data_IF_390088538327
#
_entry.id   IF_390088538327
#
_cell.length_a   1.000
_cell.length_b   1.000
_cell.length_c   1.000
_cell.angle_alpha   90.00
_cell.angle_beta   90.00
_cell.angle_gamma   90.00
#
_symmetry.space_group_name_H-M   'P 1'
#
loop_
_entity.id
_entity.type
_entity.pdbx_description
1 polymer ?
#
# COMPACT_ATOMS: atom_id res chain seq x y z
N UNK A 1 28.49 62.21 89.94
CA UNK A 1 27.25 62.25 90.81
C UNK A 1 26.16 61.60 89.95
N UNK A 2 25.74 60.04 90.57
CA UNK A 2 24.51 59.56 90.30
C UNK A 2 23.75 58.73 89.03
N UNK A 3 23.74 57.77 89.02
CA UNK A 3 22.71 56.77 88.81
C UNK A 3 22.54 56.14 87.46
N UNK A 4 23.08 55.06 87.48
CA UNK A 4 22.19 54.01 86.37
C UNK A 4 20.87 53.88 87.02
N UNK A 5 19.71 54.29 85.54
CA UNK A 5 18.25 53.19 85.69
C UNK A 5 17.93 52.22 84.32
N UNK A 6 18.44 51.18 84.84
CA UNK A 6 17.66 49.57 83.79
C UNK A 6 16.38 50.68 83.54
N UNK A 7 15.88 50.11 82.57
CA UNK A 7 14.67 49.29 82.37
C UNK A 7 14.45 48.86 81.16
N UNK A 8 14.49 47.69 81.06
CA UNK A 8 14.03 46.44 79.98
C UNK A 8 12.83 46.71 80.20
N UNK A 9 12.04 47.27 79.04
CA UNK A 9 10.33 46.65 78.27
C UNK A 9 10.60 46.05 77.26
N UNK A 10 10.87 44.62 77.14
CA UNK A 10 10.91 43.77 76.17
C UNK A 10 8.91 43.50 76.12
N UNK A 11 8.76 43.90 75.39
CA UNK A 11 6.83 43.93 74.82
C UNK A 11 7.28 42.23 74.32
N UNK A 12 6.91 41.23 74.90
CA UNK A 12 6.34 40.03 74.77
C UNK A 12 5.48 39.95 73.30
N UNK A 13 5.00 40.41 72.71
CA UNK A 13 4.49 40.90 71.38
C UNK A 13 5.21 40.88 70.46
N UNK A 14 6.21 41.57 70.06
CA UNK A 14 7.22 41.49 68.79
C UNK A 14 7.82 40.07 68.90
N UNK A 15 7.86 39.80 70.10
CA UNK A 15 9.00 38.20 69.58
C UNK A 15 7.57 37.04 68.82
N UNK A 16 6.57 37.08 69.49
CA UNK A 16 5.52 36.44 69.09
C UNK A 16 5.04 36.42 67.81
N UNK A 17 5.41 38.02 67.04
CA UNK A 17 4.82 38.64 65.55
C UNK A 17 6.03 38.26 65.10
N UNK A 18 7.25 37.84 65.80
CA UNK A 18 8.32 37.53 64.57
C UNK A 18 8.39 36.17 64.69
N UNK A 19 7.90 35.48 65.35
CA UNK A 19 8.36 33.97 65.51
C UNK A 19 6.77 33.49 64.41
N UNK A 20 5.35 34.59 64.40
CA UNK A 20 4.15 34.08 63.70
C UNK A 20 4.68 33.94 62.26
N UNK A 21 5.54 35.28 62.10
CA UNK A 21 5.79 35.34 60.74
C UNK A 21 6.56 34.53 60.10
N UNK A 22 7.80 34.24 60.75
CA UNK A 22 8.64 33.41 60.93
C UNK A 22 8.20 31.39 60.42
N UNK A 23 6.89 31.42 61.17
CA UNK A 23 6.61 29.96 61.21
C UNK A 23 5.61 29.87 60.28
N UNK A 24 4.86 31.31 59.73
CA UNK A 24 3.98 31.09 58.50
C UNK A 24 5.20 31.65 57.38
N UNK A 25 6.15 31.91 56.91
CA UNK A 25 7.21 31.80 56.35
C UNK A 25 7.77 31.00 55.90
N UNK A 26 8.30 29.98 56.73
CA UNK A 26 8.58 28.73 56.67
C UNK A 26 7.10 27.39 55.90
N UNK A 27 6.10 27.92 56.49
CA UNK A 27 5.10 26.89 56.24
C UNK A 27 4.61 27.47 54.62
N UNK A 28 4.57 28.44 54.88
CA UNK A 28 4.70 29.33 53.10
C UNK A 28 5.52 28.58 51.93
N UNK A 29 6.75 28.71 52.34
CA UNK A 29 7.78 27.97 51.51
C UNK A 29 8.00 26.49 51.71
N UNK A 30 7.73 26.16 52.97
CA UNK A 30 7.60 24.25 52.57
C UNK A 30 6.16 24.59 51.95
N UNK A 31 5.13 24.35 51.72
CA UNK A 31 3.72 25.13 50.77
C UNK A 31 4.36 25.26 49.37
N UNK A 32 5.09 26.38 49.01
CA UNK A 32 5.43 26.61 48.09
C UNK A 32 6.94 25.52 47.32
N UNK A 33 7.25 24.75 47.86
CA UNK A 33 8.64 23.91 47.69
C UNK A 33 7.55 22.30 47.51
N UNK A 34 6.81 22.29 48.13
CA UNK A 34 6.06 21.23 47.86
C UNK A 34 5.14 21.64 46.84
N UNK A 35 4.36 22.29 46.45
CA UNK A 35 3.32 23.03 45.41
C UNK A 35 4.81 22.90 44.05
N UNK A 36 5.90 23.24 44.12
CA UNK A 36 7.01 23.13 43.39
C UNK A 36 7.19 22.27 42.68
N UNK A 37 7.58 21.42 43.69
CA UNK A 37 8.12 19.70 43.47
C UNK A 37 7.00 18.77 42.94
N UNK A 38 5.59 19.11 43.32
CA UNK A 38 4.45 18.27 42.70
C UNK A 38 4.32 19.08 41.56
N UNK A 39 4.68 20.62 41.04
CA UNK A 39 4.24 21.19 39.42
C UNK A 39 4.88 20.62 39.15
N UNK A 40 6.58 20.54 38.96
CA UNK A 40 7.26 20.22 38.15
C UNK A 40 7.42 18.75 38.05
N UNK A 41 6.96 17.65 38.94
CA UNK A 41 6.90 16.25 39.06
C UNK A 41 5.46 16.10 38.20
N UNK A 42 4.61 16.88 38.38
CA UNK A 42 3.08 16.61 37.40
C UNK A 42 3.27 17.20 36.13
N UNK A 43 4.14 18.26 35.58
CA UNK A 43 4.54 18.54 34.32
C UNK A 43 5.30 17.14 33.62
N UNK A 44 6.45 17.09 34.50
CA UNK A 44 7.17 15.97 33.74
C UNK A 44 6.29 14.41 33.34
N UNK A 45 5.38 14.47 34.16
CA UNK A 45 4.73 13.51 34.21
C UNK A 45 3.28 13.62 33.08
N UNK A 46 2.90 14.70 32.87
CA UNK A 46 1.89 14.62 31.37
C UNK A 46 3.12 15.15 30.36
N UNK A 47 4.14 15.41 30.65
CA UNK A 47 5.00 15.90 29.25
C UNK A 47 5.54 13.72 28.63
N UNK A 48 5.55 13.54 29.57
CA UNK A 48 5.95 12.16 29.06
C UNK A 48 5.11 11.64 28.92
N UNK A 49 3.49 11.48 29.17
CA UNK A 49 2.67 10.40 29.27
C UNK A 49 2.02 11.23 27.43
N UNK A 50 2.37 12.52 27.53
CA UNK A 50 2.20 13.18 26.03
C UNK A 50 2.68 13.07 25.11
N UNK A 51 4.10 12.56 25.21
CA UNK A 51 4.74 12.19 24.24
C UNK A 51 4.74 10.81 23.78
N UNK A 52 3.45 9.89 24.04
CA UNK A 52 3.55 8.77 23.85
C UNK A 52 2.72 8.59 22.66
N UNK A 53 1.97 9.74 22.43
CA UNK A 53 0.64 10.49 21.47
C UNK A 53 1.67 11.03 20.14
N UNK A 54 1.32 10.47 18.90
CA UNK A 54 1.23 11.01 17.78
C UNK A 54 0.25 12.70 17.73
N UNK A 55 -0.66 11.96 18.30
CA UNK A 55 -2.21 13.37 17.93
C UNK A 55 -2.54 13.39 19.48
N UNK A 56 -2.33 14.42 19.96
CA UNK A 56 -2.84 14.16 21.46
C UNK A 56 -4.71 14.38 21.40
N UNK A 57 -5.32 15.04 20.82
CA UNK A 57 -6.60 15.24 20.62
C UNK A 57 -7.41 14.15 20.23
N UNK A 58 -6.75 13.19 19.66
CA UNK A 58 -7.31 11.87 18.81
C UNK A 58 -6.71 11.12 19.93
N UNK A 59 -5.78 10.90 20.81
CA UNK A 59 -5.47 10.02 21.97
C UNK A 59 -4.31 9.11 20.75
N UNK A 60 -4.09 9.42 19.55
CA UNK A 60 -3.11 8.29 18.67
C UNK A 60 -1.80 8.03 19.26
N UNK A 61 -2.11 6.80 19.43
CA UNK A 61 -0.26 6.72 20.62
C UNK A 61 0.11 6.26 19.01
N UNK A 62 1.53 6.45 19.68
CA UNK A 62 2.76 6.50 18.41
C UNK A 62 3.06 4.97 17.98
N UNK A 63 3.34 4.17 16.59
CA UNK A 63 3.74 3.30 16.87
C UNK A 63 5.25 2.72 17.36
N UNK A 64 6.09 3.18 17.87
CA UNK A 64 7.26 3.10 18.39
C UNK A 64 7.00 3.87 20.17
N UNK A 65 6.43 3.05 21.25
CA UNK A 65 6.41 3.36 22.43
C UNK A 65 7.59 3.51 23.16
N UNK A 66 7.66 4.48 24.10
CA UNK A 66 9.34 4.83 25.05
C UNK A 66 8.65 3.96 26.25
N UNK A 67 8.69 2.73 26.01
CA UNK A 67 8.62 1.92 27.23
C UNK A 67 9.58 2.56 28.23
N UNK A 68 10.61 2.71 28.72
CA UNK A 68 11.12 3.11 29.68
C UNK A 68 10.73 4.40 30.09
N UNK A 69 10.11 5.69 29.69
CA UNK A 69 9.73 6.85 30.32
C UNK A 69 8.41 5.91 30.63
N UNK A 70 7.42 5.17 30.30
CA UNK A 70 6.11 4.71 30.69
C UNK A 70 6.68 4.40 32.38
N UNK A 71 7.95 3.06 32.01
CA UNK A 71 7.68 2.58 33.53
C UNK A 71 8.42 3.28 34.40
N UNK A 72 9.23 4.53 34.42
CA UNK A 72 9.41 5.46 34.97
C UNK A 72 8.30 6.21 35.67
N UNK A 73 6.98 6.79 34.46
CA UNK A 73 5.78 7.20 35.11
C UNK A 73 4.99 5.84 35.82
N UNK A 74 4.78 4.33 35.65
CA UNK A 74 4.61 3.52 36.62
C UNK A 74 5.14 3.49 37.95
N UNK A 75 6.76 3.70 38.09
CA UNK A 75 7.24 3.93 39.05
C UNK A 75 6.92 4.69 40.09
N UNK A 76 7.09 6.11 39.32
CA UNK A 76 6.64 7.72 40.24
C UNK A 76 5.08 7.55 40.63
N UNK A 77 4.66 7.04 40.22
CA UNK A 77 2.92 6.78 40.83
C UNK A 77 2.81 5.43 41.44
N UNK A 78 3.37 4.39 41.55
CA UNK A 78 3.36 3.42 42.60
C UNK A 78 4.16 3.91 44.23
N UNK A 79 5.20 4.78 43.78
CA UNK A 79 5.58 5.08 45.23
C UNK A 79 5.63 6.19 45.83
N UNK A 80 4.57 6.87 44.63
CA UNK A 80 3.81 8.21 45.29
C UNK A 80 2.57 8.08 46.23
N UNK A 81 2.19 6.60 46.18
CA UNK A 81 0.96 6.37 46.79
C UNK A 81 -0.22 7.41 46.36
N UNK A 82 0.00 7.78 45.24
CA UNK A 82 -0.87 8.56 44.34
C UNK A 82 -0.63 10.49 45.02
N UNK A 83 0.05 10.12 46.02
CA UNK A 83 -0.25 11.92 47.00
C UNK A 83 0.77 12.83 45.96
N UNK A 84 1.50 12.89 45.26
CA UNK A 84 2.74 13.26 44.68
C UNK A 84 1.93 13.84 43.38
N UNK A 85 1.58 12.53 42.71
CA UNK A 85 0.89 12.74 41.19
C UNK A 85 -0.55 12.78 41.23
N UNK A 86 -1.25 14.06 40.39
CA UNK A 86 -2.11 14.73 40.31
C UNK A 86 -3.24 13.02 40.26
N UNK A 87 -4.52 13.06 40.60
CA UNK A 87 -5.53 11.90 40.11
C UNK A 87 -6.07 12.14 38.43
N UNK A 88 -6.06 12.88 37.63
CA UNK A 88 -6.00 13.74 35.99
C UNK A 88 -4.92 12.54 35.67
N UNK A 89 -3.10 12.98 36.19
CA UNK A 89 -2.58 12.20 35.86
C UNK A 89 -2.48 10.49 35.95
N UNK A 90 -2.72 9.77 37.00
CA UNK A 90 -2.95 8.96 36.98
C UNK A 90 -3.62 8.14 36.44
N UNK A 91 -5.16 8.45 35.97
CA UNK A 91 -6.51 8.12 35.64
C UNK A 91 -5.53 8.07 33.98
N UNK A 92 -5.02 8.72 33.58
CA UNK A 92 -4.53 9.24 32.10
C UNK A 92 -3.34 8.53 31.71
N UNK A 93 -2.45 7.48 32.55
CA UNK A 93 -1.43 6.40 32.43
C UNK A 93 -2.40 5.30 32.33
N UNK A 94 -3.60 5.30 33.38
CA UNK A 94 -4.05 4.01 33.38
C UNK A 94 -4.62 3.87 32.23
N UNK A 95 -5.65 4.73 31.42
CA UNK A 95 -5.83 4.60 30.43
C UNK A 95 -5.20 4.47 29.24
N UNK A 96 -3.83 4.68 29.31
CA UNK A 96 -2.93 5.08 28.29
C UNK A 96 -1.71 3.07 28.05
N UNK A 97 -1.80 3.13 29.35
CA UNK A 97 -1.62 1.66 29.59
C UNK A 97 -2.60 0.61 29.42
N UNK A 98 -4.01 0.53 29.90
CA UNK A 98 -5.33 0.03 28.61
C UNK A 98 -5.00 -0.15 27.48
N UNK A 99 -4.90 1.04 26.82
CA UNK A 99 -4.52 1.05 25.63
C UNK A 99 -3.50 0.15 24.95
N UNK A 100 -2.68 0.35 25.69
CA UNK A 100 -1.16 -0.31 25.09
C UNK A 100 -1.27 -2.26 25.16
N UNK A 101 -1.77 -2.47 26.41
CA UNK A 101 -2.16 -3.58 26.38
C UNK A 101 -3.01 -4.16 25.65
N UNK A 102 -4.29 -3.57 25.17
CA UNK A 102 -5.63 -3.72 24.20
C UNK A 102 -4.51 -4.14 22.76
N UNK A 103 -3.69 -3.25 22.63
CA UNK A 103 -3.02 -3.24 21.37
C UNK A 103 -2.19 -4.67 21.29
N UNK A 104 -1.31 -4.70 22.16
CA UNK A 104 -0.60 -5.88 22.62
C UNK A 104 -1.34 -7.27 22.22
N UNK A 105 -3.00 -7.14 22.98
CA UNK A 105 -3.77 -8.23 23.37
C UNK A 105 -4.20 -8.76 21.85
N UNK A 106 -4.49 -7.36 20.54
CA UNK A 106 -5.06 -7.88 19.29
C UNK A 106 -3.71 -8.45 18.46
N UNK A 107 -2.22 -7.46 18.66
CA UNK A 107 -1.46 -8.20 17.93
C UNK A 107 -1.23 -9.59 18.15
N UNK A 108 -1.23 -10.16 19.15
CA UNK A 108 -1.00 -11.61 19.84
C UNK A 108 -2.38 -12.27 19.33
N UNK A 109 -3.36 -12.15 19.28
CA UNK A 109 -4.70 -12.57 18.88
C UNK A 109 -4.00 -13.48 16.82
N UNK A 110 -3.66 -11.75 16.51
CA UNK A 110 -3.93 -12.17 15.11
C UNK A 110 -2.74 -13.10 14.68
N UNK A 111 -0.97 -13.08 15.39
CA UNK A 111 -0.74 -13.69 15.27
C UNK A 111 -0.88 -15.18 15.75
N UNK A 112 -1.73 -15.50 16.45
CA UNK A 112 -2.19 -16.71 17.67
C UNK A 112 -3.27 -17.60 16.10
N UNK A 113 -3.25 -16.86 14.86
CA UNK A 113 -3.72 -17.26 13.58
C UNK A 113 -2.88 -18.44 12.70
N UNK A 114 -1.52 -17.93 12.91
CA UNK A 114 -0.27 -18.26 12.41
C UNK A 114 -0.21 -19.80 12.88
N UNK A 115 0.48 -20.64 12.07
CA UNK A 115 1.36 -21.90 12.44
C UNK A 115 2.50 -21.93 11.61
N UNK A 116 3.61 -20.84 12.23
CA UNK A 116 4.48 -20.57 11.70
C UNK A 116 4.46 -19.61 10.42
N UNK A 117 5.33 -19.41 9.18
CA UNK A 117 5.66 -18.26 8.38
C UNK A 117 4.86 -18.43 7.09
N UNK A 118 4.38 -19.44 6.69
CA UNK A 118 3.49 -19.78 5.93
C UNK A 118 2.48 -20.53 5.81
N UNK A 119 2.17 -20.77 7.32
CA UNK A 119 0.77 -21.57 7.46
C UNK A 119 -0.19 -21.18 8.60
N UNK A 120 -1.73 -21.82 8.50
CA UNK A 120 -2.64 -21.04 9.69
C UNK A 120 -2.98 -22.60 10.23
N UNK A 121 -3.37 -21.83 11.66
CA UNK A 121 -3.54 -23.16 12.52
C UNK A 121 -5.51 -23.83 12.26
N UNK A 122 -4.81 -25.02 12.62
CA UNK A 122 -6.63 -25.53 12.18
C UNK A 122 -7.74 -25.10 12.83
N UNK A 123 -7.77 -24.47 13.88
CA UNK A 123 -8.93 -23.82 14.83
C UNK A 123 -9.03 -22.37 14.32
N UNK A 124 -8.81 -22.24 13.18
CA UNK A 124 -9.35 -20.48 12.44
C UNK A 124 -10.36 -20.75 12.15
N UNK A 125 -11.60 -20.36 11.99
CA UNK A 125 -12.73 -19.69 11.72
C UNK A 125 -12.90 -18.45 11.19
N UNK A 126 -14.00 -18.65 10.04
CA UNK A 126 -14.64 -17.44 9.69
C UNK A 126 -15.09 -16.55 11.41
N UNK A 127 -15.45 -16.94 12.04
CA UNK A 127 -16.10 -16.49 12.97
C UNK A 127 -15.16 -15.43 13.54
N UNK A 128 -14.04 -16.80 13.77
CA UNK A 128 -12.27 -15.89 14.27
C UNK A 128 -11.88 -14.80 13.78
N UNK A 129 -11.94 -14.57 12.30
CA UNK A 129 -11.66 -13.79 11.42
C UNK A 129 -12.17 -12.84 11.84
N UNK A 130 -13.29 -12.56 11.77
CA UNK A 130 -14.78 -11.33 11.38
C UNK A 130 -14.64 -10.65 13.19
N UNK A 131 -14.22 -11.72 14.35
CA UNK A 131 -14.88 -11.04 15.80
C UNK A 131 -12.94 -10.63 15.65
N UNK A 132 -12.02 -10.88 15.23
CA UNK A 132 -10.63 -10.11 15.37
C UNK A 132 -10.48 -8.80 14.98
N UNK A 133 -11.26 -8.83 13.44
CA UNK A 133 -11.35 -7.37 12.28
C UNK A 133 -11.92 -6.13 13.06
N UNK A 134 -13.36 -6.97 14.09
CA UNK A 134 -13.64 -5.42 14.79
C UNK A 134 -13.10 -5.32 15.97
N UNK A 135 -12.14 -6.27 16.35
CA UNK A 135 -11.33 -5.81 17.75
C UNK A 135 -10.10 -5.22 16.83
N UNK A 136 -9.82 -4.76 16.00
CA UNK A 136 -8.55 -4.27 15.25
C UNK A 136 -9.01 -3.08 14.80
N UNK A 137 -10.14 -2.67 14.40
CA UNK A 137 -11.08 -1.10 14.10
C UNK A 137 -10.71 -0.16 15.68
N UNK A 138 -10.52 -0.84 16.48
CA UNK A 138 -10.30 -0.34 17.58
C UNK A 138 -9.02 0.82 18.07
N UNK A 139 -8.48 -0.22 17.27
CA UNK A 139 -6.37 0.41 17.07
C UNK A 139 -6.85 1.89 16.34
N UNK A 140 -6.37 3.10 17.32
CA UNK A 140 -6.68 4.39 16.76
C UNK A 140 -5.15 4.78 15.81
N UNK A 141 -4.18 4.11 15.76
CA UNK A 141 -3.17 4.13 15.32
C UNK A 141 -2.82 3.26 13.69
N UNK A 142 -3.32 4.15 12.60
CA UNK A 142 -3.37 3.57 11.49
C UNK A 142 -2.29 2.50 10.75
N UNK A 143 -1.30 2.79 11.13
CA UNK A 143 0.45 1.89 10.79
C UNK A 143 -0.23 0.73 11.66
N UNK A 144 -0.28 0.82 13.13
CA UNK A 144 -0.26 -0.40 13.62
C UNK A 144 -1.65 -0.90 13.04
N UNK A 145 -2.81 -0.48 12.99
CA UNK A 145 -3.97 -1.05 12.70
C UNK A 145 -3.90 -1.35 11.14
N UNK A 146 -3.39 -1.40 9.93
CA UNK A 146 -3.19 -1.89 8.90
C UNK A 146 -1.98 -2.86 9.01
N UNK A 147 -1.20 -2.53 9.57
CA UNK A 147 -0.08 -3.77 9.48
C UNK A 147 -0.59 -5.18 10.52
N UNK A 148 -1.73 -5.10 11.10
CA UNK A 148 -2.30 -5.96 11.82
C UNK A 148 -3.53 -6.64 10.65
N UNK A 149 -3.89 -5.78 10.29
CA UNK A 149 -5.30 -6.20 9.32
C UNK A 149 -4.81 -6.93 8.43
N UNK A 150 -3.50 -6.13 7.58
CA UNK A 150 -2.68 -7.02 6.56
C UNK A 150 -2.55 -8.71 6.64
N UNK A 151 -1.91 -8.76 8.16
CA UNK A 151 -1.81 -9.98 8.77
C UNK A 151 -3.06 -10.86 8.58
N UNK A 152 -3.57 -10.15 9.13
CA UNK A 152 -5.11 -10.85 9.07
C UNK A 152 -5.89 -11.36 7.76
N UNK A 153 -5.82 -10.40 6.97
CA UNK A 153 -6.41 -10.46 5.25
C UNK A 153 -5.47 -11.35 5.05
N UNK A 154 -4.59 -11.55 4.82
CA UNK A 154 -3.57 -13.12 4.62
C UNK A 154 -4.28 -14.18 5.44
N UNK A 155 -4.53 -14.33 6.46
CA UNK A 155 -5.12 -15.51 6.83
C UNK A 155 -6.54 -15.91 6.72
N UNK A 156 -7.23 -14.93 5.89
CA UNK A 156 -8.30 -14.95 5.94
C UNK A 156 -8.22 -15.44 4.20
N UNK A 157 -7.82 -14.82 3.54
CA UNK A 157 -7.34 -15.64 2.08
C UNK A 157 -6.65 -16.65 1.94
N UNK A 158 -6.12 -17.14 2.88
CA UNK A 158 -5.92 -18.58 3.33
C UNK A 158 -6.43 -19.59 3.67
N UNK A 159 -7.75 -18.95 4.66
CA UNK A 159 -8.68 -19.78 4.85
C UNK A 159 -9.71 -20.13 4.20
N UNK A 160 -9.95 -18.61 2.98
CA UNK A 160 -11.46 -18.94 2.03
C UNK A 160 -10.44 -19.79 0.61
N UNK A 161 -9.33 -19.85 0.49
CA UNK A 161 -8.43 -20.58 -0.34
C UNK A 161 -8.85 -22.09 -0.09
N UNK A 162 -8.65 -22.16 1.20
CA UNK A 162 -9.05 -24.07 1.92
C UNK A 162 -9.99 -24.37 1.93
N UNK A 163 -11.11 -23.38 1.70
CA UNK A 163 -12.89 -23.88 1.81
C UNK A 163 -12.90 -24.38 0.49
N UNK A 164 -12.14 -23.32 -0.46
CA UNK A 164 -12.84 -23.58 -2.18
C UNK A 164 -12.57 -24.89 -3.07
N UNK A 165 -10.73 -25.03 -2.18
CA UNK A 165 -10.17 -26.09 -2.55
C UNK A 165 -10.44 -27.35 -1.88
N UNK A 166 -11.34 -27.40 -0.81
CA UNK A 166 -11.82 -28.06 -0.12
C UNK A 166 -13.10 -29.10 -0.54
N UNK A 167 -14.02 -28.03 -1.38
CA UNK A 167 -15.24 -27.96 -2.21
C UNK A 167 -15.02 -28.89 -3.57
N UNK A 168 -13.81 -27.89 -3.93
CA UNK A 168 -13.68 -28.20 -5.07
C UNK A 168 -12.74 -30.04 -5.16
N UNK A 169 -11.96 -30.02 -4.43
CA UNK A 169 -11.61 -31.54 -4.61
C UNK A 169 -12.48 -32.51 -4.13
N UNK A 170 -13.55 -32.27 -3.27
CA UNK A 170 -14.59 -33.38 -2.68
C UNK A 170 -15.21 -33.84 -4.08
N UNK A 171 -15.71 -32.44 -4.67
CA UNK A 171 -16.15 -32.91 -5.64
C UNK A 171 -15.30 -33.80 -6.89
N UNK A 172 -14.18 -33.52 -7.40
CA UNK A 172 -13.59 -33.76 -8.45
C UNK A 172 -13.23 -35.20 -7.74
N UNK A 173 -12.87 -35.68 -6.88
CA UNK A 173 -12.49 -37.17 -5.85
C UNK A 173 -13.81 -37.69 -6.19
N UNK A 174 -14.86 -37.14 -5.91
CA UNK A 174 -16.40 -37.97 -5.96
C UNK A 174 -16.08 -38.38 -7.25
N UNK A 175 -16.32 -37.94 -9.07
CA UNK A 175 -16.54 -37.68 -9.75
C UNK A 175 -15.87 -38.47 -10.16
N UNK A 176 -14.03 -38.49 -9.84
CA UNK A 176 -12.84 -39.48 -9.83
C UNK A 176 -13.62 -40.56 -9.84
N UNK A 177 -13.61 -41.13 -8.57
CA UNK A 177 -13.93 -42.74 -8.12
C UNK A 177 -15.42 -42.83 -8.73
N UNK A 178 -16.18 -42.63 -9.62
CA UNK A 178 -17.66 -42.59 -9.87
C UNK A 178 -16.87 -42.73 -11.49
N UNK A 179 -16.64 -42.33 -12.13
CA UNK A 179 -16.06 -42.69 -13.47
C UNK A 179 -14.64 -41.65 -13.61
N UNK A 180 -13.98 -42.90 -13.75
CA UNK A 180 -12.76 -42.42 -13.79
C UNK A 180 -11.86 -41.36 -15.06
N UNK A 181 -12.73 -41.30 -16.32
CA UNK A 181 -12.80 -40.65 -17.25
C UNK A 181 -13.08 -39.50 -17.24
N UNK A 182 -13.95 -39.17 -15.89
CA UNK A 182 -13.89 -37.91 -15.89
C UNK A 182 -12.81 -36.89 -15.34
N UNK A 183 -11.86 -37.26 -15.38
CA UNK A 183 -10.89 -36.68 -14.65
C UNK A 183 -10.13 -36.03 -16.22
N UNK A 184 -10.58 -34.49 -16.67
CA UNK A 184 -9.48 -33.71 -17.14
C UNK A 184 -8.43 -33.34 -16.80
N UNK A 185 -7.58 -32.55 -18.13
CA UNK A 185 -6.35 -32.22 -17.93
C UNK A 185 -6.82 -31.06 -16.82
N UNK A 186 -7.89 -30.08 -17.55
CA UNK A 186 -8.12 -28.57 -16.56
C UNK A 186 -8.41 -29.34 -15.42
N UNK A 187 -8.98 -30.33 -14.94
CA UNK A 187 -9.60 -30.57 -13.41
C UNK A 187 -8.31 -30.69 -13.02
N UNK A 188 -6.93 -31.68 -13.32
CA UNK A 188 -5.81 -31.69 -12.62
C UNK A 188 -5.53 -30.73 -12.09
N UNK A 189 -5.16 -30.15 -13.32
CA UNK A 189 -4.00 -28.71 -13.32
C UNK A 189 -4.51 -27.51 -12.03
N UNK A 190 -6.33 -27.79 -11.79
CA UNK A 190 -6.98 -26.71 -10.86
C UNK A 190 -6.26 -27.89 -9.60
N UNK A 191 -6.88 -28.77 -9.61
CA UNK A 191 -6.47 -29.85 -8.28
C UNK A 191 -5.48 -29.84 -7.57
N UNK A 192 -3.85 -29.50 -8.73
CA UNK A 192 -2.67 -29.79 -8.48
C UNK A 192 -2.57 -27.49 -7.78
N UNK A 193 -2.83 -26.85 -8.42
CA UNK A 193 -2.77 -26.11 -8.20
C UNK A 193 -3.49 -25.28 -7.17
N UNK A 194 -5.07 -25.78 -6.05
CA UNK A 194 -5.13 -25.79 -5.46
C UNK A 194 -4.52 -25.92 -3.96
N UNK A 195 -3.87 -27.41 -4.49
CA UNK A 195 -3.18 -28.26 -3.23
C UNK A 195 -1.99 -27.51 -3.11
N UNK A 196 -1.37 -26.93 -3.60
CA UNK A 196 0.06 -25.93 -3.56
C UNK A 196 -1.07 -24.50 -2.89
N UNK A 197 -1.56 -23.83 -3.01
CA UNK A 197 -2.17 -22.99 -2.32
C UNK A 197 -2.37 -23.27 -0.70
N UNK A 198 -3.21 -24.49 -0.82
CA UNK A 198 -3.43 -24.88 0.51
C UNK A 198 -2.38 -24.49 1.80
N UNK A 199 -2.79 -23.56 2.88
CA UNK A 199 -2.00 -23.09 3.98
C UNK A 199 -2.38 -23.71 5.26
N UNK A 200 -2.95 -24.61 5.38
CA UNK A 200 -3.60 -25.17 6.57
C UNK A 200 -2.81 -26.51 6.44
N UNK A 201 -2.10 -26.80 7.41
CA UNK A 201 -1.26 -28.21 7.66
C UNK A 201 -1.94 -29.53 7.38
N UNK A 202 -3.44 -29.45 8.69
CA UNK A 202 -4.69 -30.79 8.21
C UNK A 202 -5.01 -30.97 7.35
N UNK A 203 -5.62 -29.94 6.72
CA UNK A 203 -6.44 -30.51 5.53
C UNK A 203 -5.49 -30.41 4.38
N UNK A 204 -4.50 -29.93 3.88
CA UNK A 204 -3.45 -30.11 3.48
C UNK A 204 -2.82 -32.02 3.21
N UNK A 205 -2.58 -32.01 4.64
CA UNK A 205 -2.94 -33.48 4.79
C UNK A 205 -3.30 -34.51 4.48
N UNK A 206 -4.75 -34.49 4.69
CA UNK A 206 -6.22 -35.05 4.52
C UNK A 206 -6.33 -35.12 3.18
N UNK A 207 -5.99 -34.47 2.18
CA UNK A 207 -6.10 -34.51 0.48
C UNK A 207 -5.13 -34.76 -0.30
N UNK A 208 -3.87 -35.11 0.37
CA UNK A 208 -2.38 -35.49 -0.24
C UNK A 208 -2.54 -36.71 -0.76
N UNK A 209 -3.02 -37.57 -0.19
CA UNK A 209 -3.36 -39.26 -0.87
C UNK A 209 -4.61 -39.41 -1.85
N UNK A 210 -5.66 -38.81 -1.80
CA UNK A 210 -6.46 -38.66 -2.94
C UNK A 210 -6.14 -37.46 -4.21
N UNK A 211 -4.94 -36.62 -4.24
CA UNK A 211 -4.46 -35.68 -5.12
C UNK A 211 -3.74 -36.58 -5.79
N UNK A 212 -2.59 -37.39 -4.72
CA UNK A 212 -1.41 -38.37 -5.33
C UNK A 212 -2.56 -39.25 -6.54
N UNK A 213 -3.52 -39.98 -5.83
CA UNK A 213 -4.08 -40.97 -6.55
C UNK A 213 -4.71 -40.43 -8.17
N UNK A 214 -5.06 -39.11 -8.16
CA UNK A 214 -5.42 -38.49 -9.57
C UNK A 214 -4.57 -37.88 -10.01
N UNK A 215 -3.42 -37.58 -9.95
CA UNK A 215 -2.39 -37.08 -10.47
C UNK A 215 -1.24 -38.27 -11.12
N UNK A 216 -1.19 -39.84 -10.66
CA UNK A 216 -0.38 -40.92 -10.66
C UNK A 216 -1.90 -41.33 -12.14
N UNK A 217 -2.72 -41.40 -12.06
CA UNK A 217 -4.08 -41.76 -12.53
C UNK A 217 -3.99 -40.85 -14.44
N UNK A 218 -3.83 -39.82 -14.35
CA UNK A 218 -3.75 -39.05 -15.07
C UNK A 218 -2.04 -39.06 -16.10
N UNK A 219 -1.21 -39.09 -15.28
CA UNK A 219 0.15 -39.11 -15.62
C UNK A 219 0.21 -40.56 -16.68
N UNK A 220 -0.55 -41.65 -16.38
CA UNK A 220 -0.52 -42.93 -16.80
C UNK A 220 -1.05 -43.11 -18.05
N UNK A 221 -2.18 -42.48 -18.32
CA UNK A 221 -2.96 -42.29 -19.08
C UNK A 221 -3.33 -41.14 -20.30
N UNK A 222 -2.68 -40.02 -20.35
CA UNK A 222 -1.90 -39.15 -21.11
C UNK A 222 -0.44 -39.30 -21.84
N UNK A 223 -0.16 -38.61 -23.35
CA UNK A 223 0.87 -39.12 -23.47
C UNK A 223 1.99 -37.75 -23.24
N UNK A 224 2.86 -37.47 -23.61
CA UNK A 224 4.28 -36.43 -22.78
C UNK A 224 3.81 -34.83 -23.90
N UNK A 225 3.54 -34.97 -24.79
CA UNK A 225 2.86 -33.84 -25.45
C UNK A 225 2.36 -32.93 -24.86
N UNK A 226 1.15 -33.33 -23.75
CA UNK A 226 0.19 -32.96 -22.82
C UNK A 226 0.85 -32.17 -21.56
N UNK A 227 1.99 -32.73 -21.20
CA UNK A 227 2.46 -32.10 -20.26
C UNK A 227 3.69 -31.01 -20.11
N UNK A 228 4.03 -29.87 -21.29
CA UNK A 228 4.48 -29.12 -21.60
C UNK A 228 3.36 -27.74 -21.75
N UNK A 229 2.10 -28.13 -22.57
CA UNK A 229 1.15 -27.56 -22.28
C UNK A 229 0.40 -26.58 -21.46
N UNK A 230 0.08 -28.11 -20.58
CA UNK A 230 -0.45 -28.54 -19.10
C UNK A 230 0.78 -27.13 -18.01
N UNK A 231 1.81 -26.66 -18.50
CA UNK A 231 2.71 -26.19 -17.27
C UNK A 231 1.86 -24.67 -17.86
N UNK A 232 1.97 -23.91 -18.59
CA UNK A 232 1.52 -22.83 -19.54
C UNK A 232 -0.09 -22.73 -19.22
N UNK A 233 -0.36 -23.32 -18.61
CA UNK A 233 -2.24 -23.69 -18.50
C UNK A 233 -2.30 -23.66 -16.91
N UNK A 234 -1.37 -24.23 -16.34
CA UNK A 234 -1.44 -24.20 -14.59
C UNK A 234 -0.87 -22.62 -14.33
N UNK A 235 -0.23 -21.99 -14.96
CA UNK A 235 0.09 -20.55 -14.80
C UNK A 235 -0.86 -19.64 -15.18
N UNK A 236 -1.91 -20.31 -16.40
CA UNK A 236 -2.89 -18.88 -16.69
C UNK A 236 -4.16 -19.20 -15.97
N UNK A 237 -4.39 -20.18 -15.61
CA UNK A 237 -5.36 -20.96 -14.43
C UNK A 237 -5.23 -20.33 -13.08
N UNK A 238 -3.29 -20.05 -12.52
CA UNK A 238 -3.17 -19.22 -11.64
C UNK A 238 -3.64 -17.94 -11.64
N UNK A 239 -3.51 -17.37 -12.67
CA UNK A 239 -3.83 -15.53 -12.89
C UNK A 239 -4.81 -15.15 -12.69
N UNK A 240 -5.97 -16.49 -13.58
CA UNK A 240 -7.54 -15.82 -13.36
C UNK A 240 -8.53 -16.90 -12.46
N UNK A 241 -8.49 -17.38 -11.90
CA UNK A 241 -8.63 -18.41 -10.73
C UNK A 241 -9.78 -16.87 -10.00
N UNK A 242 -10.70 -16.61 -10.84
CA UNK A 242 -11.59 -15.90 -9.53
C UNK A 242 -12.28 -16.81 -8.20
N UNK A 243 -11.79 -15.48 -6.88
CA UNK A 243 -12.37 -16.20 -5.54
C UNK A 243 -13.75 -16.03 -5.61
N UNK A 244 -14.13 -17.02 -5.42
CA UNK A 244 -16.09 -17.28 -5.72
C UNK A 244 -16.75 -16.94 -4.19
N UNK A 245 -15.95 -16.36 -3.56
CA UNK A 245 -16.78 -15.35 -2.54
C UNK A 245 -16.31 -13.63 -2.81
N UNK A 246 -17.47 -12.60 -2.86
CA UNK A 246 -17.29 -11.47 -3.29
C UNK A 246 -16.63 -11.02 -2.05
N UNK A 247 -15.20 -10.42 -2.08
CA UNK A 247 -14.30 -9.81 -0.98
C UNK A 247 -14.55 -8.64 -1.40
N UNK A 248 -15.50 -7.57 -0.97
CA UNK A 248 -15.53 -6.68 -1.28
C UNK A 248 -14.84 -6.02 0.07
N UNK A 249 -13.24 -5.59 0.21
CA UNK A 249 -12.58 -4.80 0.74
C UNK A 249 -13.43 -3.81 1.60
N UNK A 250 -13.57 -3.47 2.99
CA UNK A 250 -14.06 -2.73 3.54
C UNK A 250 -13.13 -1.33 2.95
N UNK A 251 -14.00 -0.29 2.50
CA UNK A 251 -13.30 1.07 2.07
C UNK A 251 -13.21 1.44 3.19
N UNK A 252 -11.69 1.26 3.77
CA UNK A 252 -10.83 2.18 4.34
C UNK A 252 -10.01 3.14 4.01
N UNK A 253 -10.23 4.49 3.90
CA UNK A 253 -9.70 5.27 3.34
C UNK A 253 -8.07 5.14 3.91
N UNK A 254 -7.24 4.62 3.32
CA UNK A 254 -5.91 3.76 4.04
C UNK A 254 -5.15 5.00 4.00
N UNK A 255 -4.65 5.89 4.69
CA UNK A 255 -3.97 6.47 5.37
C UNK A 255 -2.93 6.27 5.42
N UNK A 256 -2.22 4.91 4.82
CA UNK A 256 -1.28 4.28 4.96
C UNK A 256 0.13 5.19 4.80
N UNK A 257 1.03 5.72 5.12
CA UNK A 257 2.52 6.02 5.09
C UNK A 257 2.47 5.62 3.61
N UNK A 258 1.99 6.38 2.43
CA UNK A 258 2.30 6.32 1.03
C UNK A 258 3.44 6.74 0.94
N UNK A 259 4.36 6.12 0.15
CA UNK A 259 5.84 7.02 -0.10
C UNK A 259 4.66 8.06 -1.03
N UNK A 260 4.40 9.29 -0.37
CA UNK A 260 4.61 10.52 -1.18
C UNK A 260 5.29 10.90 -1.41
N UNK A 261 5.80 10.97 -2.90
CA UNK A 261 6.33 12.30 -3.06
C UNK A 261 5.85 13.64 -2.97
N UNK A 262 6.28 14.06 -1.91
CA UNK A 262 5.43 15.26 -1.66
C UNK A 262 5.52 16.02 -2.77
N UNK A 263 5.09 16.03 -3.77
CA UNK A 263 5.15 16.93 -4.81
C UNK A 263 4.01 16.27 -6.36
N UNK A 264 4.26 15.21 -6.20
CA UNK A 264 3.16 14.60 -7.39
C UNK A 264 1.92 14.89 -7.15
N UNK A 265 1.25 14.48 -6.18
CA UNK A 265 0.30 15.37 -5.91
C UNK A 265 -0.29 16.60 -6.28
N UNK A 266 0.87 17.35 -5.49
CA UNK A 266 0.49 19.13 -5.77
C UNK A 266 0.80 19.20 -7.09
N UNK A 267 1.68 18.89 -7.37
CA UNK A 267 1.99 19.06 -9.45
C UNK A 267 1.11 18.62 -10.07
N UNK A 268 0.16 17.38 -9.99
CA UNK A 268 -1.28 17.35 -11.16
C UNK A 268 -2.30 17.62 -10.05
N UNK A 269 -2.41 18.56 -9.28
CA UNK A 269 -3.41 19.12 -8.41
C UNK A 269 -3.55 20.18 -9.13
N UNK A 270 -2.40 20.97 -9.46
CA UNK A 270 -2.01 22.28 -9.84
C UNK A 270 -1.87 22.54 -11.72
N UNK A 271 -1.87 21.26 -11.76
CA UNK A 271 -2.03 21.14 -13.74
C UNK A 271 -3.67 20.81 -13.46
N UNK A 272 -4.42 20.89 -12.65
CA UNK A 272 -6.35 20.60 -12.78
C UNK A 272 -6.31 19.06 -12.76
N UNK A 273 -5.11 18.51 -12.43
CA UNK A 273 -5.75 16.88 -12.96
C UNK A 273 -6.46 16.15 -12.20
N UNK A 274 -7.82 15.76 -12.07
CA UNK A 274 -8.59 15.09 -11.67
C UNK A 274 -9.12 13.86 -11.64
N UNK A 275 -8.49 13.14 -12.90
CA UNK A 275 -8.65 11.87 -12.90
C UNK A 275 -7.86 10.82 -12.41
N UNK A 276 -9.05 9.80 -11.79
CA UNK A 276 -8.60 9.19 -11.30
C UNK A 276 -7.42 8.06 -11.19
N UNK A 277 -6.83 7.81 -12.52
CA UNK A 277 -5.91 6.76 -12.75
C UNK A 277 -5.00 8.25 -14.19
N UNK A 278 -3.62 8.58 -13.79
CA UNK A 278 -2.64 9.48 -14.34
C UNK A 278 -1.16 8.89 -14.71
N UNK A 279 -0.57 8.45 -15.52
CA UNK A 279 0.20 8.04 -16.08
C UNK A 279 1.55 9.59 -15.78
N UNK A 280 2.16 9.47 -14.63
CA UNK A 280 3.29 10.70 -14.33
C UNK A 280 4.90 10.41 -14.65
N UNK A 281 5.11 11.11 -14.76
CA UNK A 281 6.26 11.24 -15.10
C UNK A 281 7.04 12.50 -14.14
N UNK A 282 7.89 12.30 -13.42
CA UNK A 282 8.58 13.05 -12.60
C UNK A 282 10.08 13.12 -13.16
N UNK A 283 10.57 14.22 -14.76
CA UNK A 283 11.52 14.72 -15.10
C UNK A 283 12.91 14.54 -14.30
N UNK A 284 12.81 15.25 -13.27
CA UNK A 284 13.52 15.66 -11.95
C UNK A 284 14.18 14.28 -11.66
N UNK A 285 13.51 13.33 -11.07
CA UNK A 285 13.58 11.84 -10.50
C UNK A 285 13.94 10.83 -11.47
N UNK A 286 13.73 11.57 -13.10
CA UNK A 286 13.47 10.24 -13.88
C UNK A 286 12.74 9.23 -13.51
N UNK A 287 11.66 9.36 -13.20
CA UNK A 287 10.84 7.82 -12.74
C UNK A 287 9.42 7.85 -13.32
N UNK A 288 9.03 7.97 -13.36
CA UNK A 288 7.51 7.00 -14.38
C UNK A 288 6.46 6.19 -13.83
N UNK A 289 5.15 6.75 -13.43
CA UNK A 289 4.24 5.75 -12.55
C UNK A 289 3.04 5.53 -13.17
N UNK A 290 2.04 4.58 -13.05
CA UNK A 290 1.13 4.87 -12.94
C UNK A 290 0.00 5.22 -12.04
N UNK A 291 -0.26 6.38 -11.58
CA UNK A 291 -0.34 6.97 -10.21
C UNK A 291 -2.36 6.71 -10.22
N UNK A 292 -2.56 6.24 -9.32
CA UNK A 292 -3.83 6.35 -8.52
C UNK A 292 -4.66 7.39 -7.46
N UNK A 293 -5.65 7.90 -7.89
CA UNK A 293 -5.85 8.70 -6.90
C UNK A 293 -7.19 8.06 -5.94
N UNK A 294 -6.46 8.39 -5.24
CA UNK A 294 -7.44 7.50 -3.43
C UNK A 294 -7.26 8.87 -2.44
N UNK A 295 -8.09 9.16 -2.33
CA UNK A 295 -8.43 10.21 -0.65
C UNK A 295 -7.93 11.72 -1.44
N UNK A 296 -8.29 11.88 -2.87
CA UNK A 296 -7.89 13.47 -2.95
C UNK A 296 -6.50 13.65 -3.59
N UNK A 297 -5.66 12.76 -3.44
CA UNK A 297 -3.94 12.24 -3.44
C UNK A 297 -3.89 10.99 -4.53
N UNK A 298 -2.69 11.21 -5.41
CA UNK A 298 -2.37 10.26 -6.61
C UNK A 298 -0.75 9.57 -5.95
N UNK A 299 -1.04 8.14 -6.16
CA UNK A 299 -0.15 7.63 -5.38
C UNK A 299 0.64 6.19 -6.29
N UNK A 300 1.48 5.74 -6.31
CA UNK A 300 2.01 4.84 -7.32
C UNK A 300 1.68 3.34 -6.35
N UNK A 301 0.68 2.58 -7.24
CA UNK A 301 0.34 1.41 -6.43
C UNK A 301 1.04 0.28 -6.78
N UNK A 302 1.54 0.15 -7.86
CA UNK A 302 2.66 -0.66 -8.62
C UNK A 302 4.31 -0.29 -8.70
N UNK A 303 4.60 1.06 -7.65
CA UNK A 303 5.88 1.14 -7.80
C UNK A 303 6.09 2.42 -9.13
N UNK A 304 7.61 2.63 -9.35
CA UNK A 304 7.86 3.35 -10.79
C UNK A 304 8.71 2.29 -11.33
N UNK A 305 8.68 3.18 -12.50
CA UNK A 305 9.95 2.67 -13.88
C UNK A 305 10.65 3.75 -14.12
N UNK A 306 12.27 3.26 -14.04
CA UNK A 306 12.77 4.19 -14.55
C UNK A 306 13.33 4.52 -15.73
N UNK A 307 13.40 5.73 -16.36
CA UNK A 307 13.72 6.22 -17.71
C UNK A 307 14.78 6.29 -17.19
N UNK A 308 15.47 5.66 -18.98
CA UNK A 308 16.51 5.96 -18.95
C UNK A 308 16.95 6.73 -19.72
N UNK A 309 16.18 7.97 -20.60
CA UNK A 309 16.10 8.71 -21.17
C UNK A 309 14.87 9.14 -21.98
N UNK A 310 14.35 10.70 -21.84
CA UNK A 310 13.61 10.99 -22.61
C UNK A 310 13.51 12.19 -23.00
N UNK A 311 13.58 12.81 -24.12
CA UNK A 311 12.96 13.76 -24.90
C UNK A 311 11.60 14.49 -25.15
N UNK A 312 10.51 14.06 -24.13
CA UNK A 312 9.27 14.18 -24.07
C UNK A 312 9.22 15.66 -22.79
N UNK A 313 8.56 16.36 -23.62
CA UNK A 313 8.78 17.72 -23.22
C UNK A 313 7.48 17.83 -22.02
N UNK A 314 7.66 18.72 -21.04
CA UNK A 314 6.51 18.69 -20.32
C UNK A 314 5.17 19.53 -20.73
N UNK A 315 4.44 18.76 -19.98
CA UNK A 315 2.91 19.04 -20.53
C UNK A 315 1.89 17.73 -19.67
N UNK A 316 0.75 18.01 -20.42
CA UNK A 316 -0.17 16.96 -20.64
C UNK A 316 -0.74 16.31 -21.68
N UNK A 317 -0.25 15.13 -22.12
CA UNK A 317 -0.62 13.93 -23.40
C UNK A 317 -1.74 13.37 -22.89
N UNK A 318 -2.23 12.15 -23.82
CA UNK A 318 -3.26 11.75 -23.53
C UNK A 318 -2.63 10.39 -24.43
N UNK A 319 -2.62 8.96 -23.66
CA UNK A 319 -2.02 7.98 -24.01
C UNK A 319 -3.31 7.46 -24.99
N UNK A 320 -3.01 7.48 -26.12
CA UNK A 320 -3.85 6.94 -27.78
C UNK A 320 -3.81 5.58 -28.05
N UNK A 321 -3.12 5.19 -27.48
CA UNK A 321 -3.08 3.29 -27.89
C UNK A 321 -1.63 2.34 -27.19
N UNK A 322 -2.34 1.54 -26.96
CA UNK A 322 -1.08 0.15 -26.48
C UNK A 322 -0.86 -0.29 -27.80
N UNK A 323 0.62 0.21 -28.54
CA UNK A 323 1.25 -0.17 -29.80
C UNK A 323 1.72 -2.01 -29.56
N UNK A 324 0.77 -3.20 -29.67
CA UNK A 324 1.83 -4.17 -30.19
C UNK A 324 1.44 -4.32 -32.09
N UNK A 325 2.63 -3.84 -32.28
CA UNK A 325 2.66 -2.99 -34.07
C UNK A 325 2.44 -4.44 -35.31
N UNK A 326 1.40 -4.57 -35.87
CA UNK A 326 1.88 -5.53 -37.36
C UNK A 326 2.89 -4.21 -38.34
N UNK A 327 3.40 -5.13 -39.21
CA UNK A 327 3.89 -4.51 -40.54
C UNK A 327 3.35 -3.67 -41.13
N UNK A 328 2.12 -3.60 -40.68
CA UNK A 328 1.15 -2.54 -42.04
C UNK A 328 0.51 -1.86 -40.69
N UNK A 329 1.00 -1.48 -39.44
CA UNK A 329 0.14 -0.48 -38.70
C UNK A 329 1.31 0.79 -39.19
N UNK A 330 0.09 1.99 -38.88
CA UNK A 330 0.85 3.29 -38.99
C UNK A 330 0.06 4.03 -38.52
N UNK A 331 0.68 5.51 -38.32
CA UNK A 331 0.07 6.66 -37.58
C UNK A 331 0.50 7.76 -38.65
N UNK A 332 -0.92 8.55 -39.00
CA UNK A 332 -0.83 9.65 -40.06
C UNK A 332 -0.18 10.68 -38.97
N UNK A 333 0.80 11.34 -40.04
CA UNK A 333 2.03 12.23 -39.26
C UNK A 333 1.62 13.69 -39.58
N UNK A 334 0.94 13.54 -40.98
CA UNK A 334 0.74 15.20 -41.57
C UNK A 334 0.06 16.09 -40.88
N UNK A 335 0.58 17.11 -40.18
CA UNK A 335 -0.01 18.08 -39.50
C UNK A 335 -1.42 18.65 -40.34
N UNK A 336 -1.20 19.07 -41.70
CA UNK A 336 -2.26 19.61 -42.30
C UNK A 336 -3.31 18.72 -42.58
N UNK A 337 -3.21 17.54 -42.27
CA UNK A 337 -4.68 16.36 -42.42
C UNK A 337 -5.27 16.47 -40.95
N UNK A 338 -6.38 16.53 -41.08
CA UNK A 338 -7.48 16.40 -39.80
C UNK A 338 -7.56 15.38 -39.06
N UNK A 339 -7.17 14.25 -39.55
CA UNK A 339 -6.39 12.80 -38.92
C UNK A 339 -5.06 12.48 -38.34
N UNK A 340 -4.29 13.55 -38.28
CA UNK A 340 -3.44 13.49 -37.86
C UNK A 340 -3.21 13.15 -36.48
N UNK A 341 -2.55 12.20 -36.01
CA UNK A 341 -1.75 11.35 -35.18
C UNK A 341 -2.57 10.09 -35.00
N UNK A 342 -4.00 9.64 -35.72
CA UNK A 342 -4.68 8.93 -35.72
C UNK A 342 -4.05 7.34 -36.11
N UNK A 343 -3.53 6.17 -35.17
CA UNK A 343 -3.64 4.92 -35.65
C UNK A 343 -4.42 4.23 -36.21
N UNK A 344 -3.81 3.76 -37.47
CA UNK A 344 -4.04 2.56 -38.50
C UNK A 344 -3.93 1.56 -38.41
N UNK A 345 -4.75 0.47 -37.83
CA UNK A 345 -4.28 -0.57 -38.38
C UNK A 345 -4.34 -1.01 -39.17
N UNK A 346 -3.31 -1.98 -39.64
CA UNK A 346 -3.45 -2.97 -41.06
C UNK A 346 -3.67 -2.27 -42.25
N UNK A 347 -3.20 -1.03 -42.30
CA UNK A 347 -3.09 0.60 -43.07
C UNK A 347 -2.84 -0.56 -44.92
N UNK A 348 -4.08 0.17 -45.52
CA UNK A 348 -3.82 -0.21 -47.07
C UNK A 348 -4.04 1.24 -47.48
N UNK A 349 -3.37 1.26 -48.92
CA UNK A 349 -3.39 2.45 -49.41
C UNK A 349 -4.93 2.58 -50.19
N UNK A 350 -6.06 2.09 -49.79
CA UNK A 350 -6.91 2.26 -49.87
C UNK A 350 -7.47 2.72 -48.34
N UNK A 351 -7.29 2.23 -47.39
CA UNK A 351 -7.63 2.53 -46.08
C UNK A 351 -6.81 4.21 -45.78
N UNK A 352 -5.81 4.09 -46.34
CA UNK A 352 -5.21 5.57 -45.84
C UNK A 352 -5.81 6.90 -46.95
N UNK A 353 -6.29 6.36 -48.15
CA UNK A 353 -6.50 7.51 -49.01
C UNK A 353 -8.44 7.67 -48.65
N UNK A 354 -9.12 6.63 -47.67
CA UNK A 354 -9.99 7.45 -47.21
C UNK A 354 -9.81 8.24 -45.80
N UNK A 355 -8.65 8.29 -45.47
CA UNK A 355 -8.56 9.23 -44.66
C UNK A 355 -8.10 10.31 -44.85
N UNK A 356 -7.94 10.85 -46.11
CA UNK A 356 -7.28 11.85 -47.24
C UNK A 356 -5.53 12.17 -47.07
N UNK A 357 -5.55 10.89 -46.97
CA UNK A 357 -3.49 10.46 -47.00
C UNK A 357 -3.49 10.10 -48.51
N UNK A 358 -2.44 10.90 -49.19
CA UNK A 358 -1.75 10.52 -50.55
C UNK A 358 -0.91 10.54 -50.10
N UNK A 359 -0.28 9.45 -51.54
CA UNK A 359 0.69 8.88 -51.24
C UNK A 359 1.71 8.41 -50.14
N UNK A 360 1.37 7.22 -49.57
CA UNK A 360 1.86 7.13 -47.82
C UNK A 360 3.23 6.50 -47.65
N UNK A 361 3.56 6.37 -49.13
CA UNK A 361 5.23 5.50 -49.02
C UNK A 361 6.08 6.34 -48.02
N UNK A 362 6.18 5.42 -47.15
CA UNK A 362 7.59 6.61 -46.30
C UNK A 362 8.28 5.12 -45.33
N UNK A 363 9.85 6.03 -45.46
CA UNK A 363 11.17 4.55 -44.89
C UNK A 363 11.64 4.76 -43.93
N UNK A 364 11.62 6.30 -43.39
CA UNK A 364 12.37 6.91 -42.47
C UNK A 364 12.09 5.77 -41.01
N UNK A 365 12.89 5.74 -39.66
CA UNK A 365 12.09 4.73 -38.87
C UNK A 365 12.22 6.00 -37.65
N UNK A 366 12.58 7.42 -37.72
CA UNK A 366 12.20 8.63 -37.01
C UNK A 366 10.55 9.01 -37.58
N UNK A 367 9.64 8.56 -36.54
CA UNK A 367 8.22 9.18 -36.63
C UNK A 367 8.31 10.85 -36.05
N UNK A 368 9.08 11.48 -35.73
CA UNK A 368 9.01 12.86 -35.70
C UNK A 368 9.03 13.39 -37.05
N UNK A 369 9.91 12.81 -38.47
CA UNK A 369 10.25 13.24 -39.49
C UNK A 369 9.74 12.36 -40.36
N UNK A 370 8.35 11.61 -40.15
CA UNK A 370 7.95 10.69 -41.22
C UNK A 370 6.30 11.81 -41.73
N UNK A 371 6.52 11.67 -43.25
CA UNK A 371 5.17 12.66 -43.85
C UNK A 371 5.02 11.57 -44.78
N UNK A 372 3.79 11.09 -45.03
CA UNK A 372 2.48 12.07 -44.30
C UNK A 372 2.29 11.01 -43.51
N UNK A 373 2.73 9.49 -43.67
CA UNK A 373 2.82 8.50 -42.56
C UNK A 373 3.81 8.09 -41.61
N UNK A 374 3.87 7.57 -40.86
CA UNK A 374 5.22 6.95 -39.83
C UNK A 374 3.96 5.04 -40.40
N UNK A 375 5.41 4.07 -40.83
CA UNK A 375 4.81 3.27 -40.83
C UNK A 375 5.82 2.22 -39.43
N UNK A 376 5.40 1.75 -38.87
CA UNK A 376 5.71 0.91 -37.78
C UNK A 376 7.02 -0.27 -38.10
N UNK A 377 6.68 -1.05 -39.01
CA UNK A 377 7.79 -1.54 -39.47
C UNK A 377 8.77 -1.13 -39.62
N UNK A 378 9.06 0.55 -40.01
CA UNK A 378 10.47 1.28 -40.18
C UNK A 378 10.89 1.08 -39.05
N UNK A 379 10.97 1.16 -37.76
CA UNK A 379 11.05 1.22 -36.39
C UNK A 379 10.76 0.02 -35.18
N UNK A 380 11.82 -1.28 -35.10
CA UNK A 380 11.14 -2.17 -34.63
C UNK A 380 11.21 -2.21 -32.98
N UNK A 381 11.58 -1.29 -32.50
CA UNK A 381 11.97 -1.12 -30.96
C UNK A 381 10.47 0.08 -30.73
N UNK A 382 9.21 0.24 -31.88
CA UNK A 382 8.25 1.14 -31.01
C UNK A 382 6.86 -0.34 -31.31
N UNK A 383 7.76 -1.03 -31.81
CA UNK A 383 6.30 -2.91 -31.91
C UNK A 383 6.48 -2.39 -30.64
N UNK A 384 6.64 -3.00 -29.61
CA UNK A 384 5.95 -2.81 -28.02
C UNK A 384 6.16 -1.46 -27.44
N UNK A 385 5.66 -0.69 -27.49
CA UNK A 385 5.45 0.64 -27.24
C UNK A 385 3.86 1.72 -26.58
N UNK A 386 4.03 2.67 -25.94
CA UNK A 386 2.46 3.27 -25.20
C UNK A 386 2.72 4.41 -26.18
N UNK A 387 1.90 4.57 -27.01
CA UNK A 387 1.55 5.99 -28.17
C UNK A 387 0.87 7.01 -27.25
N UNK A 388 1.46 8.42 -27.16
CA UNK A 388 0.52 9.31 -26.57
C UNK A 388 0.86 10.22 -27.87
N UNK A 389 -0.06 11.08 -27.33
CA UNK A 389 -0.17 12.69 -27.91
C UNK A 389 -1.32 13.52 -27.33
N UNK A 390 -1.24 15.24 -27.47
CA UNK A 390 -1.47 16.31 -27.28
C UNK A 390 -2.37 16.89 -28.35
N UNK A 391 -2.61 15.69 -29.46
CA UNK A 391 -3.66 16.56 -30.74
C UNK A 391 -2.55 17.51 -31.94
N UNK A 392 -0.92 17.16 -31.15
CA UNK A 392 -0.47 18.28 -32.16
C UNK A 392 1.63 17.83 -32.09
N UNK A 393 1.34 17.00 -31.09
CA UNK A 393 3.08 16.04 -30.85
C UNK A 393 2.66 14.61 -30.75
N UNK A 394 2.74 14.06 -31.30
CA UNK A 394 3.38 12.18 -31.36
C UNK A 394 4.57 12.10 -30.41
N UNK A 395 4.24 11.40 -29.64
CA UNK A 395 5.28 10.67 -29.21
C UNK A 395 5.19 9.32 -28.80
N UNK A 396 5.83 8.40 -27.83
CA UNK A 396 6.12 6.62 -27.11
C UNK A 396 7.08 6.99 -26.32
N UNK A 397 6.48 6.24 -25.50
CA UNK A 397 7.15 5.29 -24.35
C UNK A 397 7.87 3.81 -25.17
N UNK A 398 8.54 3.77 -25.01
CA UNK A 398 9.19 2.66 -25.67
C UNK A 398 10.76 1.68 -24.74
N UNK A 399 11.02 0.70 -25.06
CA UNK A 399 12.25 -0.13 -24.41
C UNK A 399 13.62 -0.28 -25.62
N UNK A 400 14.52 -0.03 -25.56
CA UNK A 400 15.14 0.46 -26.80
C UNK A 400 15.77 1.13 -27.57
N UNK A 401 16.59 0.83 -28.22
CA UNK A 401 16.87 1.66 -29.62
C UNK A 401 17.67 3.11 -29.20
N UNK A 402 17.90 3.72 -30.61
CA UNK A 402 17.99 4.88 -30.29
C UNK A 402 16.85 6.48 -29.98
N UNK A 403 17.41 7.45 -29.38
CA UNK A 403 17.17 8.47 -28.57
C UNK A 403 16.30 8.79 -29.60
N UNK A 404 14.77 9.07 -29.92
CA UNK A 404 13.79 9.66 -30.64
C UNK A 404 13.38 11.50 -30.20
N UNK A 405 13.31 12.10 -30.62
CA UNK A 405 11.98 13.85 -30.20
C UNK A 405 10.55 13.11 -29.84
N UNK A 406 10.07 12.99 -28.57
CA UNK A 406 8.90 13.26 -27.95
C UNK A 406 9.67 11.38 -27.86
N UNK A 407 10.32 10.63 -27.56
CA UNK A 407 10.50 9.66 -27.28
C UNK A 407 11.06 9.58 -25.86
N UNK A 408 10.36 8.41 -24.55
CA UNK A 408 10.67 8.14 -23.58
C UNK A 408 11.41 6.43 -23.18
N UNK A 409 12.56 6.48 -23.09
CA UNK A 409 12.93 5.05 -22.85
C UNK A 409 12.90 4.13 -21.33
N UNK A 410 12.66 3.21 -21.41
CA UNK A 410 12.62 2.35 -20.25
C UNK A 410 13.11 1.28 -20.35
N UNK A 411 13.08 0.17 -19.35
CA UNK A 411 13.73 -0.97 -19.34
C UNK A 411 12.08 -2.15 -20.12
N UNK A 412 12.83 -2.93 -20.51
CA UNK A 412 11.47 -4.14 -21.48
C UNK A 412 10.22 -4.21 -20.33
N UNK A 413 10.94 -5.18 -19.52
CA UNK A 413 10.18 -5.52 -18.41
C UNK A 413 9.49 -4.35 -17.56
N UNK A 414 9.76 -2.74 -17.61
CA UNK A 414 8.85 -2.07 -16.82
C UNK A 414 7.82 -1.92 -17.88
N UNK A 415 7.94 -1.69 -19.18
CA UNK A 415 7.37 -1.34 -20.29
C UNK A 415 6.01 -2.35 -20.19
N UNK A 416 6.43 -4.08 -20.43
CA UNK A 416 5.48 -4.87 -20.50
C UNK A 416 4.71 -4.72 -19.32
N UNK A 417 5.34 -4.41 -17.80
CA UNK A 417 4.54 -4.25 -16.81
C UNK A 417 3.27 -3.03 -16.94
N UNK A 418 3.76 -1.55 -17.30
CA UNK A 418 3.30 -0.35 -17.42
C UNK A 418 1.91 -0.90 -18.32
N UNK A 419 2.38 -1.42 -19.89
CA UNK A 419 1.28 -1.98 -20.65
C UNK A 419 0.06 -2.78 -20.01
N UNK A 420 0.75 -3.40 -19.34
CA UNK A 420 -0.50 -4.45 -18.32
C UNK A 420 -1.34 -3.89 -17.64
N UNK A 421 -1.05 -2.69 -16.97
CA UNK A 421 -2.03 -1.67 -16.48
C UNK A 421 -2.64 -0.22 -16.82
N UNK A 422 -2.05 0.20 -17.99
CA UNK A 422 -1.88 1.55 -18.40
C UNK A 422 -3.25 0.95 -19.49
N UNK A 423 -4.18 2.47 -19.60
CA UNK A 423 -5.38 1.47 -20.59
C UNK A 423 -5.14 3.25 -21.73
N UNK A 424 -5.52 3.00 -22.83
CA UNK A 424 -5.61 4.09 -23.91
C UNK A 424 -6.91 5.10 -23.20
N UNK A 425 -6.85 6.20 -23.20
CA UNK A 425 -7.40 7.35 -23.37
C UNK A 425 -6.98 7.81 -21.70
N UNK A 426 -6.28 7.19 -21.13
CA UNK A 426 -5.44 7.82 -19.66
C UNK A 426 -4.65 8.77 -20.17
N UNK A 427 -5.15 9.90 -19.25
CA UNK A 427 -3.81 11.32 -19.10
C UNK A 427 -2.22 10.97 -18.69
N UNK A 428 -1.66 11.16 -19.80
CA UNK A 428 -0.36 10.98 -19.54
C UNK A 428 0.37 12.45 -18.72
N UNK A 429 0.75 12.80 -17.60
CA UNK A 429 1.63 14.37 -17.41
C UNK A 429 3.20 14.29 -17.24
N UNK A 430 3.78 14.76 -17.68
CA UNK A 430 5.22 15.40 -17.83
C UNK A 430 5.45 16.46 -16.70
N UNK A 431 6.21 16.06 -15.73
CA UNK A 431 6.69 17.20 -14.93
C UNK A 431 7.85 17.19 -15.11
#
# INVERSE_FOLDING_TARGET
MKDKKDLKTRTKSEHYLMLGAGVVGVITAVIFFIMLSLGVVNAVVTSKISSQYQDKELEVLKTDLNYRSLDFIGKVINVSDGYIISKSNVQKYNQLENYIQARKNRTKMVESLYDGKSNYRDDVTSDKINDLDKLLLKEKNQDVYQKQRNKLDTVQIWYEQTQDADKYFSKTWDAFNTDNSSLSFEKISMVNTYYKLIKNKTVKKRWSEAVSKMDQYFSNHQGESSRVEAVKKELEALKNSPLTEKYIPANVDIVSSLNSTTGASDALTQAGITDKNVLYYNSSKNTLALMTRVSGKYVAENGYANVTNSQVSSGKYTVKKLVNANSNDAIITDSSNSNFGQYVANATDSSLSALNVADPDNTTADFSSATPVFWFKNNSALNSSIYFSDGSTLGFIYAGGTSYNNGMQISSSDLSNLMSQVSSGITFYVN
#
